data_IF_468467496109
#
_entry.id   IF_468467496109
#
_cell.length_a   1.000
_cell.length_b   1.000
_cell.length_c   1.000
_cell.angle_alpha   90.00
_cell.angle_beta   90.00
_cell.angle_gamma   90.00
#
_symmetry.space_group_name_H-M   'P 1'
#
loop_
_entity.id
_entity.type
_entity.pdbx_description
1 polymer ?
#
# COMPACT_ATOMS: atom_id res chain seq x y z
N UNK A 1 -15.07 -1.12 -6.83
CA UNK A 1 -14.79 -1.65 -5.89
C UNK A 1 -14.64 -0.37 -5.16
N UNK A 2 -13.79 -0.72 -4.00
CA UNK A 2 -12.83 0.72 -3.11
C UNK A 2 -11.91 -0.16 -3.24
N UNK A 3 -10.78 0.48 -3.40
CA UNK A 3 -9.36 0.02 -3.91
C UNK A 3 -8.46 1.08 -3.07
N UNK A 4 -7.80 0.46 -2.33
CA UNK A 4 -6.19 1.59 -1.40
C UNK A 4 -4.69 1.30 -2.20
N UNK A 5 -4.25 2.61 -2.92
CA UNK A 5 -3.32 2.26 -3.34
C UNK A 5 -2.52 2.89 -2.60
N UNK A 6 -1.56 2.05 -1.48
CA UNK A 6 -0.69 2.63 -0.04
C UNK A 6 0.81 2.74 -0.66
N UNK A 7 1.34 4.00 -0.84
CA UNK A 7 2.50 4.28 -0.43
C UNK A 7 3.13 4.68 0.40
N UNK A 8 4.15 3.49 0.80
CA UNK A 8 4.69 2.98 2.28
C UNK A 8 5.95 3.58 2.18
N UNK A 9 6.37 4.52 1.03
CA UNK A 9 7.33 5.22 1.24
C UNK A 9 6.77 6.67 1.63
N UNK A 10 5.78 7.07 2.07
CA UNK A 10 5.35 8.28 1.19
C UNK A 10 5.66 9.35 2.10
N UNK A 11 6.37 9.56 3.33
CA UNK A 11 7.21 10.95 3.93
C UNK A 11 8.89 10.53 3.78
N UNK A 12 9.09 11.99 2.92
CA UNK A 12 10.80 12.10 3.20
C UNK A 12 11.54 12.23 4.51
N UNK A 13 12.78 12.94 4.13
CA UNK A 13 13.80 12.67 4.95
C UNK A 13 13.43 13.70 6.12
N UNK A 14 12.80 15.38 5.72
CA UNK A 14 12.69 16.43 6.28
C UNK A 14 11.25 16.39 6.27
N UNK A 15 10.71 17.18 7.41
CA UNK A 15 9.87 17.62 7.89
C UNK A 15 8.77 18.22 6.17
N UNK A 16 7.46 17.74 5.64
CA UNK A 16 6.95 18.18 4.84
C UNK A 16 7.26 17.20 3.73
N UNK A 17 8.21 16.72 3.16
CA UNK A 17 8.63 15.99 2.23
C UNK A 17 7.57 15.27 1.72
N UNK A 18 7.28 15.13 0.52
CA UNK A 18 6.18 13.87 0.16
C UNK A 18 6.98 12.93 -0.79
N UNK A 19 7.19 12.15 -1.09
CA UNK A 19 7.89 11.19 -1.87
C UNK A 19 6.59 10.17 -2.58
N UNK A 20 6.59 10.73 -4.24
CA UNK A 20 6.53 10.16 -5.29
C UNK A 20 6.38 8.68 -5.80
N UNK A 21 5.34 8.11 -5.87
CA UNK A 21 5.74 6.70 -6.38
C UNK A 21 5.09 6.73 -7.39
N UNK A 22 5.24 6.33 -8.56
CA UNK A 22 4.67 5.99 -9.71
C UNK A 22 3.85 4.45 -9.92
N UNK A 23 4.53 3.73 -9.34
CA UNK A 23 3.21 2.65 -9.25
C UNK A 23 2.10 2.64 -8.45
N UNK A 24 2.08 3.51 -7.58
CA UNK A 24 0.53 3.59 -6.36
C UNK A 24 -0.15 4.53 -7.91
N UNK A 25 0.20 5.40 -8.54
CA UNK A 25 -0.54 6.26 -9.66
C UNK A 25 -1.08 5.69 -10.70
N UNK A 26 -0.27 4.59 -11.45
CA UNK A 26 -0.57 3.25 -12.32
C UNK A 26 -1.65 2.62 -12.08
N UNK A 27 -1.23 2.12 -10.58
CA UNK A 27 -2.52 1.30 -10.02
C UNK A 27 -4.15 2.07 -10.05
N UNK A 28 -3.75 3.82 -9.02
CA UNK A 28 -5.18 4.28 -9.29
C UNK A 28 -5.42 4.41 -10.71
N UNK A 29 -4.87 5.29 -11.30
CA UNK A 29 -5.22 5.17 -12.99
C UNK A 29 -6.16 3.61 -13.29
N UNK A 30 -5.10 3.07 -13.67
CA UNK A 30 -6.03 1.51 -13.92
C UNK A 30 -7.62 1.63 -12.92
N UNK A 31 -7.81 1.69 -11.97
CA UNK A 31 -8.90 1.00 -11.09
C UNK A 31 -10.02 2.47 -11.72
N UNK A 32 -9.47 3.61 -11.67
CA UNK A 32 -10.35 4.85 -11.76
C UNK A 32 -11.01 4.30 -13.09
N UNK A 33 -10.06 3.83 -14.38
CA UNK A 33 -10.68 3.91 -15.57
C UNK A 33 -12.05 2.65 -15.58
N UNK A 34 -11.75 1.91 -14.33
CA UNK A 34 -12.76 0.28 -14.64
C UNK A 34 -14.18 1.07 -14.07
N UNK A 35 -14.36 2.65 -13.30
CA UNK A 35 -15.25 2.72 -12.27
C UNK A 35 -14.96 2.89 -10.78
N UNK A 36 -13.66 2.03 -10.27
CA UNK A 36 -13.61 1.64 -8.42
C UNK A 36 -13.02 3.01 -8.03
N UNK A 37 -13.58 3.12 -6.97
CA UNK A 37 -13.05 3.94 -6.33
C UNK A 37 -11.95 3.64 -5.20
N UNK A 38 -10.88 4.89 -5.84
CA UNK A 38 -9.69 4.85 -5.05
C UNK A 38 -8.70 5.37 -4.09
N UNK A 39 -8.45 5.26 -3.23
CA UNK A 39 -7.71 6.16 -2.30
C UNK A 39 -5.73 5.87 -2.90
N UNK A 40 -5.20 7.16 -2.86
CA UNK A 40 -3.70 7.04 -2.91
C UNK A 40 -3.46 7.88 -1.65
N UNK A 41 -2.28 7.41 -1.13
CA UNK A 41 -1.56 7.49 -0.23
C UNK A 41 -0.86 6.95 0.65
N UNK A 42 -0.62 7.39 2.45
CA UNK A 42 0.39 6.86 3.21
C UNK A 42 -1.21 5.87 4.01
N UNK A 43 -0.66 5.21 4.50
CA UNK A 43 -1.33 4.11 4.96
C UNK A 43 -2.05 4.54 6.74
N UNK A 44 -2.95 4.72 6.81
CA UNK A 44 -3.71 4.92 8.11
C UNK A 44 -5.17 3.76 8.38
N UNK A 45 -4.72 3.08 9.41
CA UNK A 45 -5.51 1.86 9.94
C UNK A 45 -6.97 2.38 10.08
N UNK A 46 -7.22 2.99 10.65
CA UNK A 46 -8.98 3.55 11.01
C UNK A 46 -9.68 4.14 9.63
N UNK A 47 -9.06 5.46 9.31
CA UNK A 47 -9.68 6.07 7.92
C UNK A 47 -8.33 6.18 7.38
N UNK A 48 -9.02 6.21 5.89
CA UNK A 48 -7.88 5.92 4.73
C UNK A 48 -8.50 7.76 4.13
N UNK A 49 -7.64 9.12 4.18
CA UNK A 49 -8.16 10.03 3.72
C UNK A 49 -8.96 10.69 4.04
N UNK A 50 -10.40 11.43 3.23
CA UNK A 50 -11.72 11.78 4.05
C UNK A 50 -12.70 10.70 4.34
N UNK A 51 -12.94 10.21 3.51
CA UNK A 51 -14.52 9.06 2.77
C UNK A 51 -13.66 7.70 3.27
N UNK A 52 -12.66 7.17 3.58
CA UNK A 52 -12.98 5.59 3.49
C UNK A 52 -12.30 5.51 4.86
N UNK A 53 -13.40 4.27 5.41
CA UNK A 53 -13.10 3.63 6.58
C UNK A 53 -12.15 2.70 5.80
N UNK A 54 -11.34 2.58 6.82
CA UNK A 54 -9.75 1.64 5.97
C UNK A 54 -10.59 0.02 5.97
N UNK A 55 -11.37 -0.64 7.03
CA UNK A 55 -11.53 -1.84 6.61
C UNK A 55 -12.86 -1.60 5.76
N UNK A 56 -13.74 -1.13 5.09
CA UNK A 56 -14.86 -1.15 3.94
C UNK A 56 -13.23 -1.49 2.56
N UNK A 57 -12.40 -1.20 2.57
CA UNK A 57 -11.43 -1.37 1.23
C UNK A 57 -11.48 -2.95 0.81
N UNK A 58 -12.05 -3.04 -0.34
CA UNK A 58 -12.56 -4.63 -1.04
C UNK A 58 -10.80 -4.98 -1.05
N UNK A 59 -9.79 -4.33 -1.68
CA UNK A 59 -8.08 -4.93 -1.59
C UNK A 59 -7.12 -3.37 -1.84
N UNK A 60 -6.22 -4.07 -1.26
CA UNK A 60 -4.82 -3.15 -0.99
C UNK A 60 -3.86 -3.94 -2.12
N UNK A 61 -3.37 -2.07 -2.15
CA UNK A 61 -2.04 -2.39 -3.19
C UNK A 61 -1.05 -1.80 -2.49
N UNK A 62 -0.12 -2.24 -1.69
CA UNK A 62 1.32 -1.61 -1.16
C UNK A 62 2.48 -1.65 -2.07
N UNK A 63 2.85 -0.57 -1.99
CA UNK A 63 3.94 0.12 -2.85
C UNK A 63 5.19 0.45 -1.93
N UNK A 64 6.28 -0.25 -1.99
CA UNK A 64 7.06 0.11 -1.09
C UNK A 64 8.72 0.57 -1.62
N UNK A 65 9.34 2.00 -1.75
CA UNK A 65 10.34 2.01 -2.92
C UNK A 65 11.67 1.85 -1.77
N UNK A 66 11.71 2.49 -0.07
CA UNK A 66 12.50 1.96 0.31
C UNK A 66 12.85 1.12 1.48
N UNK A 67 13.74 0.11 1.63
CA UNK A 67 13.73 -0.88 2.62
C UNK A 67 13.72 -1.02 3.46
N UNK A 68 13.70 0.59 4.29
CA UNK A 68 13.73 0.69 5.87
C UNK A 68 12.08 1.05 5.85
N UNK A 69 11.21 1.22 4.68
CA UNK A 69 10.04 1.41 5.19
C UNK A 69 9.00 -0.16 5.54
N UNK A 70 9.75 -1.45 5.13
CA UNK A 70 9.13 -2.62 5.14
C UNK A 70 8.78 -3.06 6.26
N UNK A 71 9.18 -3.08 7.55
CA UNK A 71 8.81 -3.28 8.39
C UNK A 71 7.42 -2.62 8.90
N UNK A 72 7.19 -1.57 8.58
CA UNK A 72 5.93 -0.56 8.51
C UNK A 72 4.91 -1.19 8.11
N UNK A 73 5.68 -1.50 6.33
CA UNK A 73 4.35 -1.95 5.31
C UNK A 73 4.12 -3.92 5.47
N UNK A 74 4.68 -4.53 6.11
CA UNK A 74 4.54 -5.81 6.87
C UNK A 74 3.59 -6.14 7.71
N UNK A 75 3.58 -4.84 8.65
CA UNK A 75 2.86 -4.30 9.68
C UNK A 75 1.38 -4.07 9.29
N UNK A 76 1.39 -3.44 8.32
CA UNK A 76 0.34 -2.56 7.98
C UNK A 76 -0.28 -4.15 7.03
N UNK A 77 0.08 -4.74 5.64
CA UNK A 77 -0.42 -5.68 5.03
C UNK A 77 -0.91 -7.46 5.92
N UNK A 78 -0.27 -7.13 7.33
CA UNK A 78 -0.41 -7.95 8.42
C UNK A 78 -1.57 -7.78 8.83
N UNK A 79 -2.06 -6.68 9.00
CA UNK A 79 -3.15 -6.28 9.43
C UNK A 79 -4.34 -6.35 8.41
N UNK A 80 -4.17 -6.01 7.19
CA UNK A 80 -5.13 -6.00 6.20
C UNK A 80 -5.57 -7.47 5.73
N UNK A 81 -4.64 -8.56 6.20
CA UNK A 81 -4.95 -9.75 5.93
C UNK A 81 -6.10 -10.45 7.28
N UNK A 82 -5.88 -9.71 8.08
CA UNK A 82 -6.59 -10.30 9.06
C UNK A 82 -7.73 -9.67 9.00
N UNK A 83 -7.74 -9.02 8.46
CA UNK A 83 -9.48 -8.26 7.85
C UNK A 83 -9.59 -8.74 6.55
N UNK A 84 -9.27 -10.15 6.52
CA UNK A 84 -10.07 -10.82 5.16
C UNK A 84 -9.49 -10.42 3.96
N UNK A 85 -8.37 -9.13 4.12
CA UNK A 85 -8.80 -8.45 2.48
C UNK A 85 -7.50 -8.81 1.49
N UNK A 86 -8.16 -8.11 0.11
CA UNK A 86 -6.78 -8.88 -1.19
C UNK A 86 -5.95 -7.97 -0.70
N UNK A 87 -4.57 -8.42 -0.86
CA UNK A 87 -3.57 -7.65 -1.43
C UNK A 87 -2.57 -8.29 -1.80
N UNK A 88 -2.21 -7.17 -2.43
CA UNK A 88 -0.84 -6.78 -3.72
C UNK A 88 0.30 -6.12 -3.08
N UNK A 89 1.57 -6.38 -3.62
CA UNK A 89 2.75 -5.81 -2.79
C UNK A 89 3.52 -5.84 -4.02
N UNK A 90 4.35 -4.44 -4.01
CA UNK A 90 5.69 -4.38 -5.42
C UNK A 90 6.43 -3.11 -5.15
N UNK A 91 6.87 -2.64 -5.95
CA UNK A 91 8.16 -1.34 -5.81
C UNK A 91 9.57 -1.95 -5.65
N UNK A 92 10.11 -1.37 -5.87
CA UNK A 92 11.16 -1.91 -6.36
C UNK A 92 12.35 -2.52 -4.55
N UNK A 93 11.50 -1.81 -3.39
CA UNK A 93 12.19 -2.62 -2.47
C UNK A 93 12.01 -3.77 -1.82
N UNK A 94 10.38 -3.84 -2.44
CA UNK A 94 9.80 -5.47 -2.13
C UNK A 94 10.32 -6.58 -3.27
N UNK A 95 10.77 -5.79 -4.33
CA UNK A 95 11.29 -7.33 -5.66
C UNK A 95 12.63 -6.99 -4.73
N UNK A 96 13.41 -6.32 -4.55
CA UNK A 96 14.49 -6.76 -3.67
C UNK A 96 14.70 -7.80 -2.55
N UNK A 97 13.85 -7.25 -1.80
CA UNK A 97 13.75 -8.24 -0.43
C UNK A 97 11.97 -9.34 -0.73
N UNK A 98 12.41 -9.65 -1.57
CA UNK A 98 10.80 -10.51 -2.09
C UNK A 98 10.71 -11.54 -0.69
N UNK A 99 11.92 -12.34 -0.69
CA UNK A 99 11.91 -13.59 0.15
C UNK A 99 11.63 -13.11 1.88
N UNK A 100 12.22 -12.30 2.50
CA UNK A 100 12.00 -11.57 3.47
C UNK A 100 10.28 -10.75 3.73
N UNK A 101 9.76 -10.64 2.59
CA UNK A 101 8.28 -10.04 2.91
C UNK A 101 7.23 -11.27 2.78
N UNK A 102 7.73 -12.08 1.32
CA UNK A 102 6.75 -13.59 2.15
C UNK A 102 7.09 -14.08 2.83
N UNK A 103 8.04 -14.50 3.53
CA UNK A 103 7.94 -15.19 5.14
C UNK A 103 7.35 -14.42 6.00
N UNK A 104 7.67 -12.76 6.29
CA UNK A 104 6.71 -12.04 6.92
C UNK A 104 5.14 -12.00 6.67
N UNK A 105 4.73 -12.30 5.42
CA UNK A 105 3.39 -11.42 5.63
C UNK A 105 3.03 -13.12 4.20
N UNK A 106 3.66 -14.07 3.33
CA UNK A 106 2.67 -14.94 2.82
C UNK A 106 2.10 -14.34 1.61
N UNK A 107 2.70 -13.25 1.31
CA UNK A 107 2.19 -12.83 0.22
C UNK A 107 3.77 -12.84 -0.84
N UNK A 108 3.79 -13.10 -1.96
CA UNK A 108 4.72 -12.42 -2.97
C UNK A 108 4.68 -11.22 -3.58
N UNK A 109 5.42 -10.54 -3.63
CA UNK A 109 6.11 -9.17 -4.15
C UNK A 109 6.42 -9.10 -5.75
#
# INVERSE_FOLDING_TARGET
MKIAAINCSYHGMKPGDIIYNLGVERIAQYHRLRGDEVYVGPWAPMILGEQFYTQEVDKFYFSVVFTWDIPDMVRAINLARIWGKEVEVGGPASTFMHKYIHTQTGVMP
#
